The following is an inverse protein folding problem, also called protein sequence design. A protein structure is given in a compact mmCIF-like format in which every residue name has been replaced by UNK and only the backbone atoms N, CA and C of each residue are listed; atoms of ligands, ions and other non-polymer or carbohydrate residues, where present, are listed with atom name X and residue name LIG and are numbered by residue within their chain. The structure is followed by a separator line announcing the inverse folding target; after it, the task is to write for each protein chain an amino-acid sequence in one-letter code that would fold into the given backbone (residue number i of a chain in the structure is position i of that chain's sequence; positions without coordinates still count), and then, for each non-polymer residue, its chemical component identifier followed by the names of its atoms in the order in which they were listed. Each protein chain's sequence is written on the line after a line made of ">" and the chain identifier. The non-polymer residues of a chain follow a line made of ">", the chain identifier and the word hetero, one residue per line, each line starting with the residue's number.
data_IF_959403988393
#
_entry.id   IF_959403988393
#
_cell.length_a   1.000
_cell.length_b   1.000
_cell.length_c   1.000
_cell.angle_alpha   90.00
_cell.angle_beta   90.00
_cell.angle_gamma   90.00
#
_symmetry.space_group_name_H-M   'P 1'
#
loop_
_entity.id
_entity.type
_entity.pdbx_description
1 polymer ?
#
# COMPACT_ATOMS: atom_id res chain seq x y z
N UNK A 1 -3.23 19.14 -19.37
CA UNK A 1 -3.24 18.76 -17.76
C UNK A 1 -2.06 17.62 -17.39
N UNK A 2 -1.58 17.61 -16.51
CA UNK A 2 -0.39 16.80 -15.97
C UNK A 2 -0.73 16.16 -14.66
N UNK A 3 -0.78 14.97 -14.55
CA UNK A 3 -0.69 13.85 -13.24
C UNK A 3 0.48 13.39 -13.07
N UNK A 4 0.51 13.75 -11.38
CA UNK A 4 1.87 12.83 -11.40
C UNK A 4 1.29 11.66 -10.61
N UNK A 5 1.87 10.29 -10.38
CA UNK A 5 1.69 9.72 -9.25
C UNK A 5 2.71 9.59 -8.45
N UNK A 6 2.64 9.09 -7.12
CA UNK A 6 3.67 8.78 -6.12
C UNK A 6 3.58 7.71 -5.20
N UNK A 7 4.19 7.46 -4.93
CA UNK A 7 4.02 5.48 -4.10
C UNK A 7 5.30 5.86 -2.42
N UNK A 8 5.03 5.76 -1.20
CA UNK A 8 5.51 5.55 0.00
C UNK A 8 5.11 5.08 0.65
N UNK A 9 6.05 4.59 1.78
CA UNK A 9 5.79 3.91 3.16
C UNK A 9 6.29 2.86 2.77
N UNK A 10 5.80 1.66 3.51
CA UNK A 10 6.04 0.07 2.98
C UNK A 10 5.24 -0.71 1.90
N UNK A 11 5.35 -1.26 1.62
CA UNK A 11 4.59 -1.92 -0.05
C UNK A 11 3.52 -2.94 0.35
N UNK A 12 2.30 -2.38 -0.47
CA UNK A 12 1.05 -3.62 -0.10
C UNK A 12 0.37 -3.82 -1.64
N UNK A 13 0.29 -5.03 -1.80
CA UNK A 13 -0.36 -5.69 -2.96
C UNK A 13 -1.33 -4.87 -3.73
N UNK A 14 -1.28 -3.93 -3.81
CA UNK A 14 -2.11 -2.70 -4.80
C UNK A 14 -1.11 -1.36 -5.83
N UNK A 15 -0.06 -1.22 -5.26
CA UNK A 15 0.63 -0.18 -6.12
C UNK A 15 0.50 -0.23 -7.46
N UNK A 16 1.01 -1.07 -8.42
CA UNK A 16 1.26 -1.64 -9.62
C UNK A 16 -0.25 -1.16 -9.88
N UNK A 17 -1.40 -2.44 -9.45
CA UNK A 17 -2.67 -2.13 -9.72
C UNK A 17 -3.00 -0.85 -10.04
N UNK A 18 -3.07 0.19 -8.71
CA UNK A 18 -3.54 1.48 -8.44
C UNK A 18 -2.87 2.27 -9.98
N UNK A 19 -1.29 2.58 -9.91
CA UNK A 19 -1.16 3.09 -10.97
C UNK A 19 -1.92 2.78 -12.14
N UNK A 20 -1.42 1.35 -12.59
CA UNK A 20 -2.22 1.10 -13.87
C UNK A 20 -3.48 0.92 -14.02
N UNK A 21 -4.48 1.05 -13.25
CA UNK A 21 -6.02 1.19 -13.14
C UNK A 21 -6.43 3.24 -13.45
N UNK A 22 -5.53 3.92 -12.38
CA UNK A 22 -5.69 5.21 -12.97
C UNK A 22 -5.29 5.51 -14.14
N UNK A 23 -4.05 5.15 -14.26
CA UNK A 23 -3.41 5.49 -15.90
C UNK A 23 -4.35 4.73 -17.09
N UNK A 24 -5.02 4.00 -17.17
CA UNK A 24 -5.77 3.33 -18.05
C UNK A 24 -7.14 4.41 -17.87
N UNK A 25 -7.69 4.83 -16.80
CA UNK A 25 -8.98 6.08 -16.91
C UNK A 25 -8.66 7.22 -17.46
N UNK A 26 -7.29 8.13 -17.20
CA UNK A 26 -7.08 9.04 -17.77
C UNK A 26 -6.61 9.18 -18.69
N UNK A 27 -5.60 8.10 -19.57
CA UNK A 27 -5.52 7.89 -21.12
C UNK A 27 -6.92 7.42 -21.85
N UNK A 28 -8.02 6.84 -21.15
CA UNK A 28 -9.36 6.61 -21.89
C UNK A 28 -10.34 8.18 -21.88
N UNK A 29 -10.45 8.79 -20.57
CA UNK A 29 -11.56 10.28 -20.77
C UNK A 29 -10.85 10.93 -21.02
N UNK A 30 -9.04 11.37 -20.40
CA UNK A 30 -8.29 12.24 -21.00
C UNK A 30 -7.62 12.55 -21.98
N UNK A 31 -7.65 11.76 -23.02
CA UNK A 31 -6.32 11.52 -23.91
C UNK A 31 -5.03 11.84 -24.36
N UNK A 32 -5.08 13.29 -23.60
CA UNK A 32 -4.08 15.08 -23.90
C UNK A 32 -3.56 15.13 -22.95
N UNK A 33 -3.84 14.31 -21.24
CA UNK A 33 -3.34 14.52 -20.01
C UNK A 33 -1.89 13.40 -20.19
N UNK A 34 -0.87 14.64 -19.82
CA UNK A 34 0.41 14.05 -20.00
C UNK A 34 -0.05 13.29 -18.58
N UNK A 35 1.15 11.98 -18.55
CA UNK A 35 1.32 11.46 -17.19
C UNK A 35 2.67 11.06 -16.97
N UNK A 36 2.85 11.62 -15.76
CA UNK A 36 4.71 11.09 -14.97
C UNK A 36 4.09 10.60 -13.51
N UNK A 37 5.50 9.74 -12.88
CA UNK A 37 5.55 8.90 -11.52
C UNK A 37 6.37 9.61 -10.86
N UNK A 38 6.85 9.99 -10.01
CA UNK A 38 8.53 10.46 -9.30
C UNK A 38 8.67 8.98 -8.98
N UNK A 39 9.67 9.26 -8.91
CA UNK A 39 10.71 7.82 -8.33
C UNK A 39 11.30 7.52 -7.10
N UNK A 40 10.55 7.02 -6.29
CA UNK A 40 10.98 6.33 -5.18
C UNK A 40 10.17 7.65 -4.32
N UNK A 41 9.04 7.81 -4.34
CA UNK A 41 7.73 8.88 -3.57
C UNK A 41 8.65 10.32 -3.34
N UNK A 42 8.70 10.46 -2.26
CA UNK A 42 9.09 12.28 -2.08
C UNK A 42 10.43 12.66 -2.34
N UNK A 43 10.77 11.54 -2.58
CA UNK A 43 12.40 11.35 -2.92
C UNK A 43 13.03 11.73 -4.36
N UNK A 44 12.07 11.42 -5.27
CA UNK A 44 11.60 11.85 -6.42
C UNK A 44 11.46 13.06 -6.71
N UNK A 45 10.04 13.39 -5.51
CA UNK A 45 9.74 14.67 -5.67
C UNK A 45 11.10 15.57 -5.50
N UNK A 46 11.37 15.75 -4.03
CA UNK A 46 12.04 16.74 -4.41
C UNK A 46 13.59 16.93 -5.09
N UNK A 47 14.13 15.59 -5.59
CA UNK A 47 15.30 15.35 -5.99
C UNK A 47 15.06 15.84 -8.02
N UNK A 48 13.44 15.78 -8.34
CA UNK A 48 12.69 16.63 -9.73
C UNK A 48 13.13 15.35 -10.58
N UNK A 49 13.31 13.60 -9.84
CA UNK A 49 13.37 12.49 -10.70
C UNK A 49 11.79 11.74 -10.89
N UNK A 50 11.96 11.73 -12.53
CA UNK A 50 10.72 11.19 -12.82
C UNK A 50 10.46 10.29 -13.91
N UNK A 51 9.22 9.59 -13.89
CA UNK A 51 9.33 8.91 -15.52
C UNK A 51 7.95 9.60 -16.00
N UNK A 52 7.97 9.48 -17.39
CA UNK A 52 7.16 9.16 -18.02
C UNK A 52 6.16 8.31 -17.89
N UNK A 53 4.77 8.04 -18.44
CA UNK A 53 3.71 6.97 -18.64
C UNK A 53 3.39 7.21 -20.10
N UNK A 54 3.79 6.41 -21.24
CA UNK A 54 3.51 6.78 -22.71
C UNK A 54 2.12 6.67 -22.97
N UNK A 55 1.47 7.32 -24.13
CA UNK A 55 -0.11 6.93 -24.68
C UNK A 55 0.11 5.70 -24.85
N UNK A 56 0.98 4.97 -25.37
CA UNK A 56 1.44 3.24 -25.59
C UNK A 56 1.17 2.45 -24.89
N UNK A 57 0.80 2.48 -23.80
CA UNK A 57 0.39 2.16 -22.70
C UNK A 57 -1.32 1.92 -22.83
N UNK A 58 -1.80 2.87 -23.68
CA UNK A 58 -3.30 2.39 -23.57
C UNK A 58 -3.82 0.99 -24.42
N UNK A 59 -4.51 0.33 -23.56
CA UNK A 59 -4.82 -0.74 -23.53
C UNK A 59 -3.84 -2.46 -23.33
N UNK A 60 -3.20 -2.13 -22.56
CA UNK A 60 -1.66 -2.78 -21.80
C UNK A 60 -1.49 -2.58 -20.44
N UNK A 61 -2.52 -1.64 -19.82
CA UNK A 61 -2.74 -1.39 -18.49
C UNK A 61 -3.07 -2.53 -17.83
N UNK A 62 -3.52 -3.50 -17.94
CA UNK A 62 -3.96 -4.86 -17.10
C UNK A 62 -2.71 -5.24 -16.64
N UNK A 63 -1.31 -5.43 -17.64
CA UNK A 63 -0.72 -5.98 -17.18
C UNK A 63 0.14 -5.70 -15.79
N UNK A 64 -0.18 -4.29 -15.43
CA UNK A 64 0.35 -3.97 -14.34
C UNK A 64 -0.57 -4.67 -12.28
N UNK A 65 -1.22 -5.53 -13.44
CA UNK A 65 -2.01 -6.37 -12.44
C UNK A 65 -1.70 -7.78 -11.60
N UNK A 66 -0.49 -7.83 -12.77
CA UNK A 66 0.80 -8.88 -12.56
C UNK A 66 1.51 -8.46 -11.68
N UNK A 67 1.88 -7.66 -11.57
CA UNK A 67 3.04 -6.85 -10.66
C UNK A 67 2.73 -6.63 -8.78
N UNK A 68 3.72 -7.16 -8.30
CA UNK A 68 3.81 -6.79 -7.07
C UNK A 68 4.79 -5.33 -6.93
N UNK A 69 4.32 -4.41 -5.82
CA UNK A 69 5.49 -3.34 -5.64
C UNK A 69 4.77 -2.29 -6.43
N UNK A 70 5.97 -1.50 -6.38
CA UNK A 70 5.59 -0.45 -7.35
C UNK A 70 6.77 0.25 -8.56
N UNK A 71 5.98 -0.14 -9.26
CA UNK A 71 6.89 0.37 -10.89
C UNK A 71 7.82 1.88 -10.80
N UNK A 72 7.40 2.40 -9.92
CA UNK A 72 8.17 4.00 -9.73
C UNK A 72 8.88 3.62 -8.30
N UNK A 73 9.48 2.60 -8.07
CA UNK A 73 9.57 2.38 -6.49
C UNK A 73 8.96 2.90 -5.28
N UNK A 74 9.79 3.21 -3.95
CA UNK A 74 9.39 3.40 -2.81
C UNK A 74 9.95 4.27 -1.93
N UNK A 75 9.66 5.20 -0.67
CA UNK A 75 10.62 5.40 -0.16
C UNK A 75 9.83 5.70 1.53
N UNK A 76 10.26 5.79 2.36
CA UNK A 76 10.16 6.68 3.68
C UNK A 76 10.54 8.08 3.53
N UNK A 77 10.24 8.80 3.18
CA UNK A 77 10.56 10.43 3.37
C UNK A 77 9.42 11.29 4.03
N UNK A 78 9.65 11.94 5.08
CA UNK A 78 8.89 12.82 5.89
C UNK A 78 9.25 14.31 5.31
N UNK A 79 8.18 15.37 4.50
CA UNK A 79 8.51 16.23 4.10
C UNK A 79 9.04 17.57 5.37
N UNK A 80 8.10 16.91 6.85
CA UNK A 80 8.57 17.47 7.99
C UNK A 80 9.71 17.48 8.78
N UNK A 81 10.34 16.41 8.21
CA UNK A 81 11.90 16.22 8.98
C UNK A 81 12.84 16.82 7.95
N UNK A 82 13.14 18.05 8.11
CA UNK A 82 13.72 19.00 7.45
C UNK A 82 15.34 17.98 7.22
N UNK A 83 15.74 17.98 8.92
CA UNK A 83 17.21 17.42 9.37
C UNK A 83 17.45 15.95 8.57
N UNK A 84 16.01 15.43 8.13
CA UNK A 84 16.41 13.69 7.74
C UNK A 84 16.65 14.43 6.23
N UNK A 85 16.20 15.11 5.59
CA UNK A 85 16.02 15.52 4.23
C UNK A 85 17.63 16.25 3.51
N UNK A 86 18.14 16.77 4.54
CA UNK A 86 19.29 17.47 4.67
C UNK A 86 20.17 16.32 4.78
N UNK A 87 20.44 15.76 5.71
CA UNK A 87 21.25 14.54 6.07
C UNK A 87 21.76 13.74 4.94
N UNK A 88 20.02 13.60 4.15
CA UNK A 88 20.46 12.79 2.92
C UNK A 88 20.49 13.20 1.53
N UNK A 89 20.32 14.82 1.20
CA UNK A 89 21.04 15.22 0.35
C UNK A 89 19.77 15.03 -0.78
N UNK A 90 18.60 15.57 0.00
CA UNK A 90 16.97 15.52 -0.84
C UNK A 90 16.90 17.20 -0.82
N UNK A 91 17.59 17.98 -0.30
CA UNK A 91 17.13 19.27 0.04
C UNK A 91 18.54 20.45 0.42
N UNK A 92 18.71 21.09 -0.12
CA UNK A 92 19.96 21.71 0.49
C UNK A 92 19.83 23.00 1.60
N UNK A 93 20.63 22.99 2.50
CA UNK A 93 20.93 23.69 3.98
C UNK A 93 20.02 24.88 3.40
N UNK A 94 19.13 25.54 4.47
CA UNK A 94 18.46 26.62 4.68
C UNK A 94 16.82 26.43 3.87
N UNK A 95 16.65 24.94 3.05
CA UNK A 95 15.61 25.05 1.99
C UNK A 95 14.64 23.99 3.10
N UNK A 96 13.53 24.24 3.10
CA UNK A 96 12.01 23.82 3.66
C UNK A 96 11.27 22.66 2.58
N UNK A 97 11.60 21.51 3.32
CA UNK A 97 11.12 20.27 2.20
C UNK A 97 10.23 20.30 1.47
N UNK A 98 9.02 21.08 1.87
CA UNK A 98 7.54 20.91 1.74
C UNK A 98 7.63 21.82 0.48
N UNK A 99 8.20 23.12 1.13
CA UNK A 99 8.30 24.34 0.01
C UNK A 99 8.88 23.54 -1.40
N UNK A 100 9.90 22.87 -1.51
CA UNK A 100 11.05 22.23 -2.53
C UNK A 100 10.08 21.91 -3.42
N UNK A 101 9.06 20.24 -2.75
CA UNK A 101 8.33 19.66 -2.93
C UNK A 101 7.13 20.47 -3.83
N UNK A 102 6.50 21.16 -3.19
CA UNK A 102 5.38 22.08 -3.91
C UNK A 102 5.78 22.72 -5.15
N UNK A 103 7.08 23.54 -5.09
CA UNK A 103 7.86 24.48 -6.29
C UNK A 103 8.47 23.44 -7.24
N UNK A 104 8.49 22.17 -6.97
CA UNK A 104 8.43 21.31 -8.00
C UNK A 104 7.08 20.69 -8.85
N UNK A 105 6.52 20.38 -8.00
CA UNK A 105 4.73 20.52 -8.94
C UNK A 105 4.45 21.10 -9.62
N UNK A 106 4.78 22.46 -9.20
CA UNK A 106 4.68 23.73 -10.04
C UNK A 106 5.52 23.59 -11.56
N UNK A 107 6.60 24.07 -10.83
CA UNK A 107 7.29 23.43 -11.98
C UNK A 107 7.26 22.46 -13.26
N UNK A 108 6.96 21.32 -12.62
CA UNK A 108 6.63 20.35 -13.96
C UNK A 108 5.27 20.27 -14.29
N UNK A 109 4.95 21.98 -13.66
CA UNK A 109 3.27 21.89 -14.36
C UNK A 109 2.08 20.78 -13.94
N UNK A 110 2.51 20.03 -12.88
CA UNK A 110 1.54 18.78 -12.16
C UNK A 110 0.53 20.12 -11.89
N UNK A 111 -1.00 19.22 -12.49
CA UNK A 111 -2.32 19.74 -12.13
C UNK A 111 -2.72 18.80 -11.06
N UNK A 112 -2.49 17.45 -11.32
CA UNK A 112 -3.05 16.36 -10.33
C UNK A 112 -2.15 15.51 -9.63
N UNK A 113 -1.85 15.77 -8.29
CA UNK A 113 -0.85 14.44 -7.72
C UNK A 113 -1.88 13.52 -7.09
N UNK A 114 -1.69 12.11 -7.08
CA UNK A 114 -1.90 10.77 -6.67
C UNK A 114 -1.13 11.09 -5.30
N UNK A 115 -1.05 10.56 -4.25
CA UNK A 115 -0.10 9.84 -3.33
C UNK A 115 -0.94 8.95 -2.84
N UNK A 116 0.22 7.63 -2.95
CA UNK A 116 -0.19 6.48 -2.62
C UNK A 116 0.46 5.82 -1.92
N UNK A 117 -0.15 5.59 -0.10
CA UNK A 117 0.49 5.56 1.03
C UNK A 117 -0.71 5.19 2.03
N UNK A 118 0.31 5.28 3.28
CA UNK A 118 -0.51 4.89 4.55
C UNK A 118 -0.75 6.22 5.21
N UNK A 119 -0.65 6.62 6.44
CA UNK A 119 -1.13 7.49 7.30
C UNK A 119 0.11 8.76 6.95
N UNK A 120 0.98 8.80 7.22
CA UNK A 120 2.11 9.19 7.28
C UNK A 120 2.06 9.82 5.93
N UNK A 121 1.80 9.59 4.43
CA UNK A 121 1.43 9.48 2.91
C UNK A 121 0.45 10.75 3.18
N UNK A 122 -0.65 10.21 3.67
CA UNK A 122 -2.07 11.00 3.18
C UNK A 122 -1.92 12.43 4.15
N UNK A 123 -1.18 11.97 5.70
CA UNK A 123 -0.67 13.82 6.46
C UNK A 123 0.10 14.29 6.11
N UNK A 124 0.71 14.27 4.69
CA UNK A 124 2.12 15.03 4.36
C UNK A 124 1.57 15.19 2.98
N UNK A 125 0.54 14.44 2.16
CA UNK A 125 -0.33 15.14 1.18
C UNK A 125 -1.34 16.39 1.44
N UNK A 126 -1.87 16.10 2.43
CA UNK A 126 -2.80 17.49 3.32
C UNK A 126 -2.21 18.67 3.66
N UNK A 127 -0.66 18.60 4.64
CA UNK A 127 0.30 19.52 4.53
C UNK A 127 0.52 20.08 3.33
N UNK A 128 0.46 19.25 2.22
CA UNK A 128 1.06 19.63 0.90
C UNK A 128 -0.07 20.49 0.26
N UNK A 129 -1.06 19.81 -0.27
CA UNK A 129 -2.50 20.70 -0.29
C UNK A 129 -2.89 22.04 0.20
N UNK A 130 -2.02 22.09 1.21
CA UNK A 130 -2.73 23.07 2.14
C UNK A 130 -1.48 24.41 1.89
N UNK A 131 -0.45 23.79 1.88
CA UNK A 131 0.47 24.78 1.69
C UNK A 131 0.45 25.60 -0.22
N UNK A 132 -0.44 24.40 -0.88
CA UNK A 132 -0.53 25.17 -2.26
C UNK A 132 -1.85 25.96 -2.45
N UNK A 133 -2.75 26.22 -1.76
CA UNK A 133 -4.00 26.64 -1.32
C UNK A 133 -3.36 27.60 -0.96
N UNK A 134 -3.16 28.33 -0.19
CA UNK A 134 -2.52 29.12 0.46
C UNK A 134 -1.40 30.30 -0.02
N UNK A 135 -0.57 29.98 -1.35
CA UNK A 135 0.16 29.83 -1.93
C UNK A 135 -0.85 30.37 -3.71
N UNK A 136 -2.06 29.98 -3.75
CA UNK A 136 -2.56 30.35 -4.81
C UNK A 136 -2.06 29.22 -5.87
N UNK A 137 -1.52 27.95 -5.82
CA UNK A 137 -1.26 27.27 -6.78
C UNK A 137 -2.49 26.41 -6.99
N UNK A 138 -2.72 26.00 -8.84
CA UNK A 138 -3.90 25.50 -9.04
C UNK A 138 -3.54 23.72 -9.30
N UNK A 139 -3.63 23.48 -8.09
CA UNK A 139 -3.27 21.61 -7.88
C UNK A 139 -3.59 21.29 -7.21
N UNK A 140 -4.39 19.90 -7.66
CA UNK A 140 -4.71 19.30 -6.89
C UNK A 140 -4.10 18.13 -6.36
N UNK A 141 -4.44 17.76 -4.80
CA UNK A 141 -3.63 16.63 -4.37
C UNK A 141 -4.51 15.53 -4.19
N UNK A 142 -4.31 14.34 -4.18
CA UNK A 142 -5.70 12.89 -4.10
C UNK A 142 -4.73 11.78 -3.47
N UNK A 143 -5.02 11.80 -2.17
CA UNK A 143 -4.90 10.89 -1.05
C UNK A 143 -5.28 9.45 -0.86
N UNK A 144 -4.69 8.42 -1.54
CA UNK A 144 -4.90 6.77 -1.64
C UNK A 144 -4.38 5.78 -0.76
N UNK A 145 -5.15 6.15 -0.11
CA UNK A 145 -5.03 5.12 1.90
C UNK A 145 -4.47 3.54 1.89
N UNK A 146 -3.09 3.30 1.35
CA UNK A 146 -2.25 2.46 1.46
C UNK A 146 -1.93 1.47 2.70
N UNK A 147 -2.63 0.78 3.32
CA UNK A 147 -2.74 -0.25 4.55
C UNK A 147 -2.99 -1.44 4.08
N UNK A 148 -1.89 -2.65 4.67
CA UNK A 148 -2.33 -4.19 4.81
C UNK A 148 -3.35 -4.43 6.25
N UNK A 149 -2.95 -3.20 7.04
CA UNK A 149 -3.66 -3.04 8.70
C UNK A 149 -5.18 -2.60 8.49
N UNK A 150 -5.61 -2.27 7.15
CA UNK A 150 -6.70 -1.50 7.15
C UNK A 150 -6.69 -0.44 8.38
N UNK A 151 -6.30 0.21 9.04
CA UNK A 151 -6.34 1.07 10.20
C UNK A 151 -6.85 2.79 9.73
N UNK A 152 -6.83 2.99 8.72
CA UNK A 152 -6.65 4.36 8.09
C UNK A 152 -8.09 4.68 8.12
N UNK A 153 -9.25 5.48 9.55
CA UNK A 153 -10.12 6.24 9.74
C UNK A 153 -10.66 7.21 9.08
N UNK A 154 -12.07 7.33 8.03
CA UNK A 154 -12.72 6.38 8.31
C UNK A 154 -12.87 5.53 7.24
N UNK A 155 -12.04 5.07 6.92
CA UNK A 155 -11.80 4.79 5.52
C UNK A 155 -12.38 2.69 5.61
N UNK A 156 -13.55 2.32 5.28
CA UNK A 156 -13.82 1.24 5.30
C UNK A 156 -12.31 -0.31 4.85
N UNK A 157 -12.32 0.19 4.01
CA UNK A 157 -11.43 -0.83 3.42
C UNK A 157 -10.29 0.14 2.68
N UNK A 158 -9.15 -0.42 2.78
CA UNK A 158 -7.76 0.21 2.45
C UNK A 158 -7.07 -0.23 1.50
N UNK A 159 -6.36 0.34 0.51
CA UNK A 159 -5.81 -0.74 -0.72
C UNK A 159 -4.81 -1.74 -0.37
N UNK A 160 -4.56 -2.77 -0.55
CA UNK A 160 -3.96 -4.01 -0.44
C UNK A 160 -4.15 -4.81 0.75
N UNK A 161 -5.31 -3.92 1.51
CA UNK A 161 -5.72 -5.04 3.30
C UNK A 161 -6.20 -6.71 2.58
N UNK A 162 -7.38 -6.53 1.95
CA UNK A 162 -7.78 -7.76 1.41
C UNK A 162 -7.29 -8.65 0.48
N UNK A 163 -5.94 -8.49 -0.04
CA UNK A 163 -5.76 -9.52 -0.89
C UNK A 163 -4.34 -9.95 0.53
N UNK A 164 -3.88 -9.05 1.12
CA UNK A 164 -2.98 -9.35 1.98
C UNK A 164 -3.58 -10.40 3.45
N UNK A 165 -4.79 -10.45 3.21
CA UNK A 165 -5.65 -11.15 4.28
C UNK A 165 -6.02 -12.61 3.50
N UNK A 166 -6.43 -12.67 1.96
CA UNK A 166 -6.18 -13.91 1.18
C UNK A 166 -4.97 -14.40 1.08
N UNK A 167 -4.10 -13.92 0.89
CA UNK A 167 -2.68 -14.93 0.54
C UNK A 167 -2.34 -14.75 2.15
N UNK A 168 -2.40 -14.34 3.01
CA UNK A 168 -2.01 -14.95 4.68
C UNK A 168 -2.81 -16.49 4.56
N UNK A 169 -4.22 -16.20 4.36
CA UNK A 169 -5.26 -18.12 4.11
C UNK A 169 -4.49 -19.07 3.47
N UNK A 170 -4.26 -18.66 2.12
CA UNK A 170 -3.39 -19.33 1.21
C UNK A 170 -2.52 -19.80 1.78
N UNK A 171 -1.67 -19.00 2.70
CA UNK A 171 -0.41 -19.09 2.92
C UNK A 171 -0.33 -20.25 4.62
N UNK A 172 -1.36 -19.94 5.21
CA UNK A 172 -1.88 -20.79 6.28
C UNK A 172 -2.18 -22.25 6.08
N UNK A 173 -3.23 -22.30 5.06
CA UNK A 173 -3.26 -23.59 4.34
C UNK A 173 -2.56 -24.51 3.92
N UNK A 174 -1.24 -23.59 3.59
CA UNK A 174 -0.34 -25.16 2.92
C UNK A 174 0.61 -25.42 4.50
N UNK A 175 0.55 -24.30 5.41
CA UNK A 175 1.59 -25.22 6.87
C UNK A 175 0.75 -25.66 7.64
N UNK A 176 -0.54 -25.30 7.83
CA UNK A 176 -1.42 -26.17 8.50
C UNK A 176 -1.63 -27.92 8.39
N UNK A 177 -1.28 -28.04 7.15
CA UNK A 177 -1.54 -29.17 6.91
C UNK A 177 -0.05 -30.33 7.12
N UNK A 178 1.15 -29.75 8.13
CA UNK A 178 2.21 -30.16 8.73
C UNK A 178 1.26 -31.13 10.50
N UNK A 179 0.19 -30.90 10.38
CA UNK A 179 -0.12 -31.08 11.69
C UNK A 179 -0.50 -32.06 11.96
N UNK A 180 -0.46 -33.18 11.46
CA UNK A 180 0.19 -34.62 11.13
C UNK A 180 1.40 -35.31 11.84
N UNK A 181 2.47 -34.17 11.88
CA UNK A 181 3.88 -34.48 11.62
C UNK A 181 4.28 -35.26 13.00
N UNK A 182 3.94 -35.01 14.25
CA UNK A 182 4.41 -35.38 15.61
C UNK A 182 3.02 -35.86 16.64
N UNK A 183 3.16 -36.75 17.29
CA UNK A 183 2.02 -36.60 18.48
C UNK A 183 1.85 -35.08 19.52
N UNK A 184 3.02 -34.32 19.38
CA UNK A 184 2.94 -33.17 19.72
C UNK A 184 3.67 -31.93 18.57
N UNK A 185 2.45 -31.41 18.68
CA UNK A 185 3.12 -30.18 17.60
C UNK A 185 1.89 -29.03 17.77
N UNK A 186 2.87 -27.79 17.40
CA UNK A 186 2.28 -26.47 17.57
C UNK A 186 2.83 -25.54 16.53
N UNK A 187 1.83 -25.38 15.57
CA UNK A 187 1.87 -24.50 14.49
C UNK A 187 1.64 -22.50 14.47
N UNK A 188 2.59 -22.27 14.47
CA UNK A 188 2.70 -20.34 14.94
C UNK A 188 2.31 -19.96 13.85
N UNK A 189 1.31 -19.41 12.93
CA UNK A 189 1.56 -18.46 11.73
C UNK A 189 1.42 -16.97 12.07
N UNK A 190 2.82 -16.30 12.12
CA UNK A 190 2.91 -14.71 12.46
C UNK A 190 2.50 -13.59 11.30
N UNK A 191 1.37 -13.11 11.50
CA UNK A 191 0.44 -12.31 10.45
C UNK A 191 0.62 -10.34 10.43
N UNK A 192 1.55 -9.58 9.68
CA UNK A 192 1.17 -8.72 9.92
C UNK A 192 0.62 -7.80 10.59
N UNK A 193 0.58 -6.74 11.48
CA UNK A 193 -0.53 -6.19 12.39
C UNK A 193 0.14 -5.25 12.95
N UNK A 194 0.53 -4.09 12.81
CA UNK A 194 1.49 -2.92 14.06
C UNK A 194 0.80 -2.41 15.13
N UNK A 195 -0.18 -1.71 15.19
CA UNK A 195 -1.15 -1.02 16.18
C UNK A 195 -2.29 -1.66 16.21
N UNK A 196 -2.95 -2.58 15.10
CA UNK A 196 -4.04 -3.08 15.30
C UNK A 196 -4.22 -4.82 14.80
N UNK A 197 -5.18 -5.26 14.86
CA UNK A 197 -5.43 -7.25 14.68
C UNK A 197 -6.32 -7.27 13.69
N UNK A 198 -6.53 -6.18 12.98
CA UNK A 198 -7.51 -6.65 11.75
C UNK A 198 -6.98 -7.37 10.97
N UNK A 199 -5.97 -7.65 9.63
CA UNK A 199 -5.42 -8.38 9.17
C UNK A 199 -5.22 -9.69 9.55
N UNK A 200 -4.57 -9.76 11.25
CA UNK A 200 -4.38 -11.08 11.50
C UNK A 200 -6.21 -11.92 11.76
N UNK A 201 -7.35 -10.94 11.92
CA UNK A 201 -8.69 -11.37 12.10
C UNK A 201 -9.21 -11.74 10.46
N UNK A 202 -8.56 -11.26 9.86
CA UNK A 202 -9.14 -11.33 8.35
C UNK A 202 -8.70 -12.29 8.36
N UNK A 203 -7.33 -12.49 7.96
CA UNK A 203 -6.50 -13.62 7.39
C UNK A 203 -7.22 -15.18 7.88
N UNK A 204 -7.29 -15.35 9.64
CA UNK A 204 -7.87 -16.13 10.04
C UNK A 204 -9.53 -16.79 9.78
N UNK A 205 -10.05 -15.50 9.36
CA UNK A 205 -11.62 -15.54 8.92
C UNK A 205 -11.40 -15.93 7.50
N UNK A 206 -10.94 -15.77 6.05
CA UNK A 206 -10.62 -15.95 5.00
C UNK A 206 -10.11 -17.45 5.03
N UNK A 207 -9.07 -17.79 6.07
CA UNK A 207 -8.95 -19.11 6.16
C UNK A 207 -9.96 -20.24 6.42
N UNK A 208 -10.77 -19.84 7.47
CA UNK A 208 -11.99 -20.61 7.62
C UNK A 208 -13.30 -20.67 6.83
N UNK A 209 -13.04 -19.72 5.74
CA UNK A 209 -14.50 -19.60 4.46
C UNK A 209 -13.41 -21.08 3.79
N UNK A 210 -12.35 -21.29 3.37
CA UNK A 210 -11.51 -21.80 2.72
C UNK A 210 -11.73 -23.26 3.30
N UNK A 211 -11.65 -23.76 4.74
CA UNK A 211 -11.55 -24.72 5.28
C UNK A 211 -12.53 -25.38 5.43
N UNK A 212 -13.87 -24.49 4.93
CA UNK A 212 -15.62 -24.85 4.76
C UNK A 212 -16.01 -25.42 3.38
N UNK A 213 -14.69 -25.12 2.65
CA UNK A 213 -15.07 -25.59 1.09
C UNK A 213 -14.20 -27.30 1.74
N UNK A 214 -13.42 -27.64 2.56
CA UNK A 214 -12.94 -28.99 1.94
C UNK A 214 -13.69 -29.79 2.01
N UNK A 215 -13.78 -30.79 1.87
CA UNK A 215 -14.11 -32.71 2.10
C UNK A 215 -13.39 -33.23 3.05
N UNK A 216 -14.24 -33.79 4.49
CA UNK A 216 -13.08 -34.54 4.88
C UNK A 216 -13.71 -35.93 4.79
N UNK A 217 -12.67 -36.99 5.52
CA UNK A 217 -13.09 -38.35 5.60
C UNK A 217 -12.56 -39.26 6.96
N UNK A 218 -14.30 -38.99 7.85
CA UNK A 218 -13.93 -38.87 9.21
C UNK A 218 -13.78 -40.25 9.53
N UNK A 219 -14.14 -41.56 8.93
CA UNK A 219 -13.56 -42.79 8.55
C UNK A 219 -12.16 -43.18 9.11
N UNK A 220 -11.19 -42.58 8.61
CA UNK A 220 -9.94 -42.62 8.54
C UNK A 220 -8.77 -41.41 9.72
N UNK A 221 -10.24 -40.81 10.47
CA UNK A 221 -9.76 -39.75 11.01
C UNK A 221 -9.07 -38.19 10.33
N UNK A 222 -9.72 -38.59 9.13
CA UNK A 222 -9.40 -36.45 8.41
C UNK A 222 -10.77 -36.16 9.05
N UNK A 223 -10.53 -35.15 9.64
CA UNK A 223 -11.45 -34.66 10.49
C UNK A 223 -11.11 -33.22 10.66
N UNK A 224 -12.36 -32.22 10.58
CA UNK A 224 -11.61 -30.28 10.34
C UNK A 224 -11.03 -30.03 11.46
N UNK A 225 -11.23 -30.59 12.36
CA UNK A 225 -10.71 -30.04 13.93
C UNK A 225 -9.57 -30.18 13.82
N UNK A 226 -9.31 -30.83 13.33
CA UNK A 226 -7.30 -31.15 12.81
C UNK A 226 -6.90 -29.92 12.43
N UNK A 227 -7.25 -29.48 11.64
CA UNK A 227 -7.17 -28.24 10.34
C UNK A 227 -7.41 -26.70 11.06
N UNK A 228 -8.74 -26.98 12.09
CA UNK A 228 -8.80 -25.47 12.44
C UNK A 228 -7.87 -25.15 12.92
N UNK A 229 -8.07 -23.62 13.55
CA UNK A 229 -7.55 -22.27 13.96
C UNK A 229 -8.20 -22.28 15.29
N UNK A 230 -7.07 -22.89 16.54
CA UNK A 230 -7.49 -23.14 17.92
C UNK A 230 -7.56 -21.93 18.46
N UNK A 231 -6.24 -20.56 18.17
CA UNK A 231 -6.66 -19.35 18.76
C UNK A 231 -6.25 -18.31 17.78
N UNK A 232 -6.91 -17.28 17.66
CA UNK A 232 -6.39 -15.88 16.96
C UNK A 232 -5.49 -15.09 17.99
N UNK A 233 -4.23 -14.76 17.91
CA UNK A 233 -3.79 -13.88 19.19
C UNK A 233 -3.47 -12.19 18.60
N UNK A 234 -4.22 -11.20 19.14
CA UNK A 234 -4.72 -9.99 18.34
C UNK A 234 -3.78 -9.00 19.36
N UNK A 235 -2.79 -8.24 18.97
CA UNK A 235 -1.87 -7.09 19.13
C UNK A 235 -2.63 -6.34 20.34
N UNK A 236 -3.88 -5.95 20.64
CA UNK A 236 -4.79 -5.57 21.28
C UNK A 236 -5.50 -6.13 22.53
N UNK A 237 -5.62 -7.75 22.44
CA UNK A 237 -5.32 -8.21 23.87
C UNK A 237 -3.95 -8.46 24.74
N UNK A 238 -3.88 -8.40 25.83
CA UNK A 238 -2.66 -8.94 26.36
C UNK A 238 -2.61 -10.03 26.88
N UNK A 239 -1.89 -10.79 26.32
CA UNK A 239 -1.58 -11.81 27.11
C UNK A 239 -0.71 -11.94 27.56
N UNK A 240 -1.42 -12.66 29.26
CA UNK A 240 -0.91 -13.36 30.46
C UNK A 240 -0.30 -14.78 29.93
N UNK A 241 0.94 -15.12 30.02
CA UNK A 241 1.52 -16.34 30.03
C UNK A 241 1.64 -16.86 31.67
#
# INVERSE_FOLDING_TARGET
>A
MKIAFLTSGGIAPCLSASIGRLTELYLKNYPQAEIIGYLNGYKGLLLGNSISFPKTLKGKTDLFYNFGGSPIGNSRVKLKNTEDCLSKGYVKEGENPLEVAANRLVKDGVSILHTIGGDDTNTTAADLSEYLKKNNYDLTVVGLPKTVDNDVYPIAQTLGAWTAAEQGAIFFENVVGENTTSDRQLIIHEVMGRHCGWLTAATALEYRKRLGEMTFIPEVGVVKEKWEVHSVLLPEEEIDF
#
